data_IF_239660609030
#
_entry.id   IF_239660609030
#
_cell.length_a   1.000
_cell.length_b   1.000
_cell.length_c   1.000
_cell.angle_alpha   90.00
_cell.angle_beta   90.00
_cell.angle_gamma   90.00
#
_symmetry.space_group_name_H-M   'P 1'
#
loop_
_entity.id
_entity.type
_entity.pdbx_description
1 polymer ?
#
# COMPACT_ATOMS: atom_id res chain seq x y z
N UNK A 1 -15.87 -9.96 4.83
CA UNK A 1 -15.29 -9.49 6.44
C UNK A 1 -15.93 -11.37 6.97
N UNK A 2 -14.79 -11.37 8.20
CA UNK A 2 -14.97 -12.31 9.37
C UNK A 2 -16.22 -11.28 10.49
N UNK A 3 -17.00 -12.34 11.39
CA UNK A 3 -17.57 -11.54 12.35
C UNK A 3 -16.80 -11.83 13.62
N UNK A 4 -16.11 -12.80 13.86
CA UNK A 4 -15.38 -13.09 14.90
C UNK A 4 -13.73 -12.71 14.70
N UNK A 5 -13.08 -12.66 15.52
CA UNK A 5 -11.37 -12.50 15.27
C UNK A 5 -11.02 -14.43 15.18
N UNK A 6 -10.34 -14.28 14.05
CA UNK A 6 -9.81 -15.38 12.89
C UNK A 6 -7.98 -15.16 13.20
N UNK A 7 -7.68 -15.95 13.43
CA UNK A 7 -6.02 -16.07 13.90
C UNK A 7 -5.53 -17.06 12.51
N UNK A 8 -4.76 -16.63 11.71
CA UNK A 8 -4.16 -17.62 10.83
C UNK A 8 -2.56 -17.45 10.85
N UNK A 9 -2.23 -19.02 11.09
CA UNK A 9 -0.65 -18.80 11.57
C UNK A 9 0.01 -19.57 10.00
N UNK A 10 1.19 -19.05 9.55
CA UNK A 10 1.28 -19.18 7.89
C UNK A 10 2.88 -19.79 8.26
N UNK A 11 2.44 -20.95 8.49
CA UNK A 11 3.87 -21.80 8.34
C UNK A 11 5.06 -21.77 7.30
N UNK A 12 6.49 -22.22 7.51
CA UNK A 12 7.20 -21.93 6.47
C UNK A 12 7.42 -22.97 5.33
N UNK A 13 6.89 -22.19 3.82
CA UNK A 13 6.69 -23.25 3.05
C UNK A 13 5.15 -23.12 1.80
N UNK A 14 4.68 -23.56 1.59
CA UNK A 14 3.23 -22.96 0.92
C UNK A 14 2.27 -23.68 1.96
N UNK A 15 1.25 -22.81 1.97
CA UNK A 15 -0.03 -22.46 2.69
C UNK A 15 -1.13 -22.15 1.83
N UNK A 16 -2.24 -23.62 1.47
CA UNK A 16 -3.08 -23.70 0.78
C UNK A 16 -4.57 -23.42 1.70
N UNK A 17 -5.25 -22.38 1.25
CA UNK A 17 -6.47 -21.88 1.72
C UNK A 17 -7.59 -23.24 1.32
N UNK A 18 -8.53 -24.14 1.35
CA UNK A 18 -9.40 -24.64 0.79
C UNK A 18 -10.59 -24.77 1.78
N UNK A 19 -11.51 -24.54 0.69
CA UNK A 19 -13.09 -24.63 1.01
C UNK A 19 -14.18 -24.22 0.22
N UNK A 20 -15.56 -24.50 0.37
CA UNK A 20 -16.64 -24.29 -0.39
C UNK A 20 -16.79 -22.95 -0.96
N UNK A 21 -17.31 -22.45 -2.33
CA UNK A 21 -17.61 -21.05 -2.42
C UNK A 21 -18.11 -20.44 -1.32
N UNK A 22 -17.99 -19.48 -1.03
CA UNK A 22 -18.47 -18.08 -0.30
C UNK A 22 -17.89 -18.52 1.34
N UNK A 23 -16.71 -19.30 1.79
CA UNK A 23 -16.48 -19.69 2.90
C UNK A 23 -15.43 -19.03 3.13
N UNK A 24 -14.90 -17.08 2.68
CA UNK A 24 -14.24 -16.81 2.98
C UNK A 24 -13.13 -16.05 2.68
N UNK A 25 -12.77 -17.62 1.63
CA UNK A 25 -10.99 -18.00 0.89
C UNK A 25 -10.41 -16.31 0.71
N UNK A 26 -11.03 -15.93 -0.21
CA UNK A 26 -10.50 -14.53 -1.08
C UNK A 26 -10.56 -13.70 -0.02
N UNK A 27 -11.74 -13.15 1.28
CA UNK A 27 -11.18 -12.63 2.06
C UNK A 27 -9.77 -12.54 2.70
N UNK A 28 -9.31 -13.97 3.09
CA UNK A 28 -8.02 -13.83 3.51
C UNK A 28 -6.99 -13.29 2.49
N UNK A 29 -7.02 -13.39 1.59
CA UNK A 29 -6.63 -12.83 0.38
C UNK A 29 -6.19 -11.15 0.24
N UNK A 30 -7.67 -11.05 0.35
CA UNK A 30 -7.90 -9.60 0.46
C UNK A 30 -7.51 -8.59 1.69
N UNK A 31 -7.43 -9.44 3.10
CA UNK A 31 -7.39 -8.85 4.19
C UNK A 31 -5.45 -8.36 3.86
N UNK A 32 -5.10 -9.45 3.94
CA UNK A 32 -3.92 -9.00 3.38
C UNK A 32 -3.11 -8.36 2.65
N UNK A 33 -3.97 -7.90 1.37
CA UNK A 33 -3.84 -6.63 0.50
C UNK A 33 -3.76 -5.40 1.49
N UNK A 34 -5.18 -5.59 1.67
CA UNK A 34 -6.10 -4.01 2.69
C UNK A 34 -5.00 -3.73 3.85
N UNK A 35 -4.41 -5.01 4.62
CA UNK A 35 -3.26 -4.60 5.52
C UNK A 35 -1.70 -3.46 5.21
N UNK A 36 -1.54 -4.41 3.83
CA UNK A 36 -0.27 -4.09 3.20
C UNK A 36 -1.22 -2.73 2.12
N UNK A 37 -1.76 -1.92 1.96
CA UNK A 37 -2.36 -0.89 2.20
C UNK A 37 -2.90 -0.66 0.48
N UNK A 38 -3.88 -1.60 0.29
CA UNK A 38 -5.10 -1.54 -0.91
C UNK A 38 -5.45 -0.26 -0.59
N UNK A 39 -5.62 0.38 -1.83
CA UNK A 39 -6.89 1.71 -1.47
C UNK A 39 -8.02 1.41 -2.34
N UNK A 40 -8.36 0.49 -3.12
CA UNK A 40 -9.47 0.56 -3.69
C UNK A 40 -10.22 -0.28 -3.71
N UNK A 41 -11.46 -0.12 -3.51
CA UNK A 41 -12.83 -1.27 -3.42
C UNK A 41 -12.71 -2.09 -4.75
N UNK A 42 -12.34 -1.69 -5.68
CA UNK A 42 -11.86 -2.81 -6.74
C UNK A 42 -10.97 -4.25 -6.25
N UNK A 43 -10.07 -3.52 -5.67
CA UNK A 43 -9.01 -4.53 -4.97
C UNK A 43 -9.60 -5.52 -3.81
N UNK A 44 -10.63 -4.91 -3.25
CA UNK A 44 -11.20 -5.90 -1.83
C UNK A 44 -12.62 -6.25 -2.13
N UNK A 45 -12.44 -6.15 -3.63
CA UNK A 45 -14.29 -6.61 -4.00
C UNK A 45 -15.61 -5.91 -4.07
N UNK A 46 -15.16 -5.16 -2.81
CA UNK A 46 -16.43 -4.17 -2.34
C UNK A 46 -16.69 -3.05 -2.84
N UNK A 47 -17.98 -2.69 -2.66
CA UNK A 47 -18.03 -1.58 -4.00
C UNK A 47 -17.99 0.10 -3.31
N UNK A 48 -17.59 -0.47 -1.54
CA UNK A 48 -17.38 0.84 -1.17
C UNK A 48 -16.11 0.61 -0.23
N UNK A 49 -15.21 1.39 0.45
CA UNK A 49 -14.47 1.17 1.85
C UNK A 49 -15.21 0.45 2.94
N UNK A 50 -16.07 1.21 3.47
CA UNK A 50 -16.98 0.80 4.40
C UNK A 50 -17.37 -0.41 4.07
N UNK A 51 -17.87 -1.40 3.03
CA UNK A 51 -18.20 -2.61 2.71
C UNK A 51 -17.18 -3.78 3.33
N UNK A 52 -16.16 -3.33 3.50
CA UNK A 52 -15.11 -4.43 4.15
C UNK A 52 -15.62 -4.66 6.08
N UNK A 53 -16.12 -3.90 6.46
CA UNK A 53 -16.74 -3.63 8.25
C UNK A 53 -17.98 -4.56 7.85
N UNK A 54 -18.02 -5.44 8.42
CA UNK A 54 -18.76 -6.78 8.80
C UNK A 54 -20.19 -5.95 9.11
N UNK A 55 -21.31 -5.72 8.02
CA UNK A 55 -22.65 -5.54 8.08
C UNK A 55 -23.63 -6.23 8.95
N UNK A 56 -23.51 -6.94 9.38
CA UNK A 56 -23.91 -8.58 10.64
C UNK A 56 -24.70 -9.31 9.70
N UNK A 57 -25.52 -10.39 10.11
CA UNK A 57 -26.64 -11.01 9.91
C UNK A 57 -27.92 -11.13 10.97
N UNK A 58 -28.96 -11.76 10.16
CA UNK A 58 -30.28 -12.60 11.34
C UNK A 58 -29.58 -12.58 12.53
N UNK A 59 -28.46 -13.42 12.77
CA UNK A 59 -28.28 -13.96 14.02
C UNK A 59 -26.50 -13.14 14.93
N UNK A 60 -26.08 -12.12 13.89
CA UNK A 60 -25.18 -11.76 14.27
C UNK A 60 -25.01 -10.36 14.54
N UNK A 61 -24.67 -9.03 15.09
CA UNK A 61 -24.67 -7.53 15.02
C UNK A 61 -24.08 -7.22 14.25
N UNK A 62 -23.69 -6.02 13.71
CA UNK A 62 -23.27 -5.35 12.70
C UNK A 62 -22.02 -4.46 13.55
N UNK A 63 -20.65 -5.02 13.10
CA UNK A 63 -19.35 -4.40 13.66
C UNK A 63 -19.41 -2.63 13.63
N UNK A 64 -18.49 -2.36 14.53
CA UNK A 64 -18.66 -0.71 14.41
C UNK A 64 -17.32 -0.27 13.64
N UNK A 65 -16.08 -1.38 13.13
CA UNK A 65 -14.90 -1.38 12.69
C UNK A 65 -14.76 -2.88 12.20
N UNK A 66 -13.92 -2.33 10.95
CA UNK A 66 -13.11 -3.74 10.66
C UNK A 66 -11.14 -3.90 10.76
N UNK A 67 -10.37 -4.83 11.50
CA UNK A 67 -9.48 -4.71 12.40
C UNK A 67 -8.31 -6.12 11.35
N UNK A 68 -6.99 -5.20 10.80
CA UNK A 68 -6.14 -6.68 10.55
C UNK A 68 -4.83 -6.42 10.75
N UNK A 69 -4.41 -7.23 11.32
CA UNK A 69 -3.15 -7.36 11.93
C UNK A 69 -2.22 -7.90 11.34
N UNK A 70 -1.12 -8.11 10.76
CA UNK A 70 -0.18 -8.73 9.89
C UNK A 70 1.19 -9.09 10.61
N UNK A 71 1.17 -10.02 11.37
CA UNK A 71 2.65 -10.00 12.09
C UNK A 71 3.34 -10.85 11.04
N UNK A 72 4.56 -10.25 10.99
CA UNK A 72 5.87 -10.53 10.26
C UNK A 72 7.41 -10.25 10.65
N UNK A 73 7.92 -11.93 10.37
CA UNK A 73 8.91 -12.24 11.19
C UNK A 73 10.01 -11.83 10.17
N UNK A 74 10.69 -10.85 11.36
CA UNK A 74 12.38 -10.33 10.88
C UNK A 74 13.41 -10.65 11.21
N UNK A 75 13.64 -12.12 11.87
CA UNK A 75 14.74 -12.64 12.70
C UNK A 75 16.07 -12.97 11.39
N UNK A 76 15.90 -12.48 10.42
CA UNK A 76 16.72 -12.62 9.64
C UNK A 76 16.54 -11.19 8.66
N UNK A 77 16.57 -10.07 9.71
CA UNK A 77 17.16 -8.66 9.10
C UNK A 77 16.73 -8.29 7.96
N UNK A 78 15.72 -8.70 7.15
CA UNK A 78 15.25 -8.19 5.83
C UNK A 78 14.25 -7.13 5.42
N UNK A 79 13.91 -6.60 6.97
CA UNK A 79 13.62 -5.04 7.07
C UNK A 79 14.36 -4.18 7.54
N UNK A 80 14.71 -3.38 7.75
CA UNK A 80 15.57 -2.31 7.83
C UNK A 80 15.07 -1.63 9.21
N UNK A 81 14.71 -2.48 10.00
CA UNK A 81 13.88 -1.78 11.72
C UNK A 81 15.06 -3.07 12.48
N UNK A 82 15.11 -2.75 13.88
CA UNK A 82 15.56 -3.48 14.77
C UNK A 82 14.41 -3.98 15.62
N UNK A 83 13.42 -4.81 15.32
CA UNK A 83 13.19 -5.64 15.74
C UNK A 83 12.82 -6.82 15.42
N UNK A 84 12.73 -8.13 15.82
CA UNK A 84 12.91 -9.23 15.19
C UNK A 84 11.47 -10.00 14.53
N UNK A 85 10.25 -9.24 14.95
CA UNK A 85 8.97 -9.08 14.88
C UNK A 85 8.34 -7.70 14.82
N UNK A 86 7.75 -7.88 12.94
CA UNK A 86 6.59 -6.27 12.97
C UNK A 86 5.26 -6.32 12.78
N UNK A 87 4.28 -6.11 13.56
CA UNK A 87 2.84 -6.02 13.75
C UNK A 87 2.71 -5.01 12.92
N UNK A 88 1.99 -4.92 11.77
CA UNK A 88 1.14 -3.86 10.90
C UNK A 88 0.08 -3.88 10.95
N UNK A 89 -0.53 -3.08 11.41
CA UNK A 89 -2.24 -3.22 12.01
C UNK A 89 -2.80 -1.76 11.42
N UNK A 90 -4.21 -2.47 10.44
CA UNK A 90 -4.77 -1.29 10.09
C UNK A 90 -6.49 -1.26 10.42
N UNK A 91 -7.36 -0.58 11.06
CA UNK A 91 -8.14 0.00 11.51
C UNK A 91 -8.94 0.55 10.46
N UNK A 92 -10.36 0.18 10.17
CA UNK A 92 -11.31 1.22 9.38
C UNK A 92 -12.54 1.11 10.42
N UNK A 93 -12.89 2.40 10.48
CA UNK A 93 -14.52 2.36 10.99
C UNK A 93 -15.31 2.49 10.33
N UNK A 94 -16.74 2.27 10.55
CA UNK A 94 -17.98 2.28 9.75
C UNK A 94 -18.43 3.72 9.90
N UNK A 95 -17.59 5.26 9.92
CA UNK A 95 -17.52 6.16 10.16
C UNK A 95 -16.41 6.54 8.77
N UNK A 96 -16.10 5.78 8.25
CA UNK A 96 -15.14 5.70 7.13
C UNK A 96 -13.59 6.17 7.54
N UNK A 97 -12.92 6.30 8.64
CA UNK A 97 -12.16 6.71 9.22
C UNK A 97 -11.02 5.58 9.18
N UNK A 98 -9.84 5.81 8.64
CA UNK A 98 -8.90 4.62 8.31
C UNK A 98 -7.40 5.23 8.85
N UNK A 99 -7.04 4.33 10.29
CA UNK A 99 -5.90 4.52 10.94
C UNK A 99 -4.77 3.22 10.41
N UNK A 100 -3.67 3.27 11.23
CA UNK A 100 -2.46 2.93 10.71
C UNK A 100 -1.83 2.70 11.76
N UNK A 101 -1.26 1.71 12.06
CA UNK A 101 -0.48 1.67 13.53
C UNK A 101 0.93 0.48 13.06
N UNK A 102 2.00 0.60 13.29
CA UNK A 102 3.58 -0.42 13.38
C UNK A 102 3.66 -0.92 14.82
N UNK A 103 4.01 -1.87 15.42
CA UNK A 103 4.13 -2.11 16.45
C UNK A 103 2.94 -1.70 17.63
N UNK A 104 1.43 -1.17 17.45
CA UNK A 104 1.09 -0.42 18.04
C UNK A 104 1.29 0.63 18.08
N UNK A 105 2.09 1.25 17.34
CA UNK A 105 2.75 2.68 17.31
C UNK A 105 1.85 3.63 15.85
N UNK A 106 0.98 4.40 16.38
CA UNK A 106 0.17 5.00 14.87
C UNK A 106 1.20 5.98 13.60
N UNK A 107 1.37 5.12 12.72
CA UNK A 107 1.88 5.42 11.81
C UNK A 107 0.89 5.88 10.38
N UNK A 108 1.70 6.03 9.40
CA UNK A 108 1.22 6.59 8.21
C UNK A 108 1.39 5.39 7.04
N UNK A 109 0.52 5.10 6.45
CA UNK A 109 0.69 4.16 4.86
C UNK A 109 1.96 4.35 4.52
N UNK A 110 2.34 5.73 4.12
CA UNK A 110 3.48 5.80 3.46
C UNK A 110 4.49 4.89 4.53
N UNK A 111 4.57 4.99 5.46
CA UNK A 111 5.69 4.82 6.48
C UNK A 111 5.46 3.02 6.49
N UNK A 112 4.81 2.38 6.11
CA UNK A 112 4.23 0.66 5.90
C UNK A 112 5.05 0.50 4.54
N UNK A 113 4.79 1.18 3.61
CA UNK A 113 5.31 1.21 1.92
C UNK A 113 6.39 1.71 2.12
N UNK A 114 6.88 2.19 2.40
CA UNK A 114 8.58 2.32 2.60
C UNK A 114 9.54 1.66 2.97
N UNK A 115 8.89 0.69 4.22
CA UNK A 115 9.54 -0.18 5.00
C UNK A 115 9.59 -1.61 4.27
N UNK A 116 8.15 -1.40 3.74
CA UNK A 116 7.91 -2.55 2.96
C UNK A 116 8.56 -2.95 1.43
N UNK A 117 8.90 -1.35 0.88
CA UNK A 117 9.44 -1.61 -0.34
C UNK A 117 10.94 -1.57 -0.27
N UNK A 118 11.52 -0.78 1.28
CA UNK A 118 13.02 -1.40 1.09
C UNK A 118 13.56 -2.90 1.38
N UNK A 119 12.27 -3.70 1.90
CA UNK A 119 12.58 -5.26 1.93
C UNK A 119 12.33 -5.92 0.54
N UNK A 120 12.15 -5.43 -0.67
CA UNK A 120 11.70 -5.77 -1.87
C UNK A 120 10.02 -6.25 -2.09
N UNK A 121 9.47 -6.14 -1.03
CA UNK A 121 8.15 -6.21 -0.61
C UNK A 121 7.38 -5.18 -1.48
N UNK A 122 7.94 -4.78 -2.23
CA UNK A 122 7.06 -3.46 -3.51
C UNK A 122 5.36 -3.97 -3.11
N UNK A 123 5.30 -2.73 -3.84
CA UNK A 123 3.56 -1.99 -3.76
C UNK A 123 2.70 -3.36 -4.61
N UNK A 124 2.38 -3.90 -3.39
CA UNK A 124 1.00 -4.70 -3.90
C UNK A 124 1.04 -5.90 -5.34
N UNK A 125 1.69 -5.42 -6.32
CA UNK A 125 0.90 -6.43 -7.69
C UNK A 125 1.80 -7.66 -7.64
N UNK A 126 2.91 -7.70 -7.18
CA UNK A 126 3.77 -8.72 -7.39
C UNK A 126 3.87 -9.96 -6.16
N UNK A 127 2.96 -9.58 -5.00
CA UNK A 127 3.21 -10.17 -3.71
C UNK A 127 1.65 -10.62 -3.98
N UNK A 128 0.60 -10.47 -3.87
CA UNK A 128 -0.59 -10.67 -4.12
C UNK A 128 -0.70 -10.96 -5.98
N UNK A 129 -1.16 -12.13 -6.04
CA UNK A 129 -1.56 -12.54 -7.46
C UNK A 129 -2.71 -12.90 -7.27
N UNK A 130 -3.47 -11.57 -8.11
CA UNK A 130 -5.21 -11.82 -8.27
C UNK A 130 -5.38 -13.10 -9.10
N UNK A 131 -6.72 -13.25 -9.43
CA UNK A 131 -7.54 -14.27 -9.94
C UNK A 131 -7.29 -13.52 -11.33
N UNK A 132 -6.74 -13.95 -12.20
CA UNK A 132 -6.72 -13.40 -13.81
C UNK A 132 -5.03 -12.50 -14.35
N UNK A 133 -5.05 -12.01 -13.09
CA UNK A 133 -3.80 -11.01 -12.84
C UNK A 133 -2.57 -11.44 -13.72
N UNK A 134 -1.93 -12.86 -13.94
CA UNK A 134 -0.88 -13.61 -14.19
C UNK A 134 -1.52 -13.56 -16.13
N UNK A 135 -2.35 -13.73 -16.67
CA UNK A 135 -3.12 -13.47 -17.77
C UNK A 135 -3.16 -12.04 -18.30
N UNK A 136 -3.14 -11.35 -17.75
CA UNK A 136 -2.94 -9.98 -17.75
C UNK A 136 -1.51 -9.47 -18.23
N UNK A 137 -0.39 -10.06 -17.16
CA UNK A 137 0.90 -9.66 -16.99
C UNK A 137 1.50 -10.59 -18.52
N UNK A 138 0.40 -11.87 -19.06
CA UNK A 138 1.59 -12.27 -19.98
C UNK A 138 1.15 -11.29 -21.35
N UNK A 139 -0.13 -11.08 -21.41
CA UNK A 139 -0.83 -10.04 -22.62
C UNK A 139 -0.83 -8.88 -22.44
N UNK A 140 0.06 -8.71 -21.46
CA UNK A 140 0.69 -6.89 -21.27
C UNK A 140 1.26 -6.22 -22.04
N UNK A 141 1.75 -5.03 -23.16
CA UNK A 141 2.37 -4.70 -23.52
C UNK A 141 3.49 -4.60 -23.05
N UNK A 142 4.87 -4.59 -23.69
CA UNK A 142 6.36 -4.61 -23.35
C UNK A 142 7.13 -3.29 -22.69
N UNK A 143 6.29 -2.46 -22.52
CA UNK A 143 6.33 -0.94 -22.08
C UNK A 143 5.72 -1.30 -20.29
N UNK A 144 4.34 -2.32 -20.04
CA UNK A 144 3.34 -2.83 -19.02
C UNK A 144 4.57 -3.96 -18.31
N UNK A 145 5.11 -4.97 -18.94
CA UNK A 145 5.72 -5.95 -18.49
C UNK A 145 7.45 -5.15 -18.08
N UNK A 146 7.76 -4.27 -18.47
CA UNK A 146 9.27 -3.22 -17.72
C UNK A 146 8.86 -2.94 -16.80
N UNK A 147 7.46 -2.20 -16.68
CA UNK A 147 7.07 -1.70 -15.74
C UNK A 147 7.15 -3.10 -13.98
N UNK A 148 6.70 -3.89 -14.21
CA UNK A 148 6.42 -5.06 -13.70
C UNK A 148 7.82 -5.96 -13.24
N UNK A 149 8.67 -5.56 -13.79
CA UNK A 149 10.58 -6.15 -14.03
C UNK A 149 11.18 -5.30 -12.69
N UNK A 150 11.00 -4.05 -13.46
CA UNK A 150 11.34 -3.01 -12.81
C UNK A 150 11.15 -2.62 -11.35
N UNK A 151 9.89 -2.96 -10.66
CA UNK A 151 8.96 -3.30 -9.44
C UNK A 151 9.82 -4.37 -8.91
N UNK A 152 9.24 -5.43 -9.21
CA UNK A 152 10.20 -6.38 -9.21
C UNK A 152 11.80 -6.51 -8.52
N UNK A 153 12.43 -5.98 -9.44
CA UNK A 153 14.14 -5.67 -8.81
C UNK A 153 14.08 -4.61 -8.31
N UNK A 154 13.08 -3.76 -7.42
CA UNK A 154 13.36 -2.83 -6.31
C UNK A 154 14.00 -1.35 -7.15
N UNK A 155 13.65 -1.35 -8.04
CA UNK A 155 14.24 -0.21 -8.77
C UNK A 155 13.33 0.93 -8.78
N UNK A 156 12.11 0.56 -8.87
CA UNK A 156 11.21 1.78 -8.81
C UNK A 156 11.13 2.84 -7.41
N UNK A 157 11.42 2.53 -6.32
CA UNK A 157 11.75 3.72 -5.37
C UNK A 157 13.05 4.46 -6.09
N UNK A 158 13.55 4.32 -6.23
CA UNK A 158 14.59 5.50 -7.30
C UNK A 158 13.85 6.17 -8.20
N UNK A 159 13.42 5.46 -9.04
CA UNK A 159 12.39 6.49 -10.24
C UNK A 159 11.72 7.09 -9.59
N UNK A 160 11.03 6.98 -8.69
CA UNK A 160 10.04 7.88 -8.20
C UNK A 160 10.72 8.73 -7.60
N UNK A 161 11.73 8.94 -7.03
CA UNK A 161 12.56 10.09 -5.99
C UNK A 161 13.01 10.50 -6.89
N UNK A 162 13.47 9.67 -7.96
CA UNK A 162 14.11 10.69 -9.11
C UNK A 162 13.04 11.71 -9.99
N UNK A 163 12.09 10.94 -10.67
CA UNK A 163 10.77 12.44 -10.90
C UNK A 163 10.36 13.24 -9.97
N UNK A 164 10.08 12.71 -8.73
CA UNK A 164 10.09 13.66 -7.53
C UNK A 164 11.07 14.75 -7.31
N UNK A 165 12.14 14.86 -7.64
CA UNK A 165 13.09 15.41 -7.86
C UNK A 165 13.20 16.33 -9.25
N UNK A 166 12.91 15.41 -10.25
CA UNK A 166 13.20 16.38 -11.22
C UNK A 166 12.19 17.25 -11.21
N UNK A 167 10.44 16.88 -10.94
CA UNK A 167 9.92 18.17 -11.26
C UNK A 167 9.99 19.19 -9.74
N UNK A 168 10.72 18.93 -8.76
CA UNK A 168 10.86 19.99 -7.65
C UNK A 168 12.17 21.04 -8.72
N UNK A 169 13.06 20.48 -9.29
CA UNK A 169 14.29 21.27 -9.88
C UNK A 169 13.42 21.94 -11.23
N UNK A 170 12.29 21.89 -11.83
CA UNK A 170 11.81 22.51 -12.67
C UNK A 170 11.02 23.29 -12.43
N UNK A 171 10.47 23.24 -10.92
CA UNK A 171 9.46 24.05 -10.23
C UNK A 171 10.46 25.40 -9.81
N UNK A 172 11.67 25.31 -9.23
CA UNK A 172 12.47 25.82 -8.57
C UNK A 172 13.44 26.75 -9.94
N UNK A 173 13.77 26.27 -11.18
CA UNK A 173 13.45 26.54 -12.17
C UNK A 173 12.81 27.97 -12.48
N UNK A 174 11.74 27.44 -12.77
CA UNK A 174 10.65 28.42 -12.93
C UNK A 174 10.46 29.74 -12.05
N UNK A 175 10.79 28.91 -10.77
CA UNK A 175 10.59 30.15 -9.90
C UNK A 175 11.91 31.05 -9.80
N UNK A 176 13.14 30.45 -10.11
CA UNK A 176 14.17 31.15 -10.68
C UNK A 176 14.05 32.46 -11.15
N UNK A 177 13.80 32.04 -12.77
CA UNK A 177 13.89 32.83 -13.89
C UNK A 177 12.62 34.00 -13.48
N UNK A 178 11.57 33.91 -12.99
CA UNK A 178 10.27 34.77 -12.21
C UNK A 178 11.36 35.62 -11.54
N UNK A 179 12.09 35.29 -10.41
CA UNK A 179 12.76 36.15 -9.57
C UNK A 179 14.07 37.07 -10.23
N UNK A 180 14.46 36.27 -11.50
CA UNK A 180 15.12 37.06 -12.26
C UNK A 180 14.94 38.69 -12.72
N UNK A 181 13.45 38.04 -13.50
CA UNK A 181 12.58 38.79 -14.09
C UNK A 181 12.60 40.39 -13.49
N UNK A 182 12.04 39.93 -12.02
CA UNK A 182 11.69 40.64 -10.92
C UNK A 182 12.80 41.93 -10.52
N UNK A 183 13.84 40.82 -10.58
CA UNK A 183 14.72 41.56 -9.99
C UNK A 183 15.55 42.62 -11.32
N UNK A 184 15.54 42.12 -12.76
CA UNK A 184 15.50 43.52 -14.05
C UNK A 184 14.86 44.38 -13.97
N UNK A 185 12.94 44.41 -12.96
CA UNK A 185 12.33 45.04 -13.36
C UNK A 185 12.48 46.36 -12.35
N UNK A 186 12.88 45.81 -10.95
CA UNK A 186 13.00 46.84 -10.08
C UNK A 186 14.16 47.16 -10.32
N UNK A 187 15.51 46.91 -10.74
CA UNK A 187 16.61 47.84 -11.25
C UNK A 187 16.62 48.59 -12.54
N UNK A 188 15.51 48.36 -13.23
CA UNK A 188 15.26 49.19 -14.30
C UNK A 188 14.60 50.82 -13.45
N UNK A 189 13.81 50.52 -12.32
CA UNK A 189 13.07 51.43 -11.99
C UNK A 189 13.67 51.99 -10.97
N UNK A 190 14.82 51.48 -10.09
CA UNK A 190 15.68 51.87 -9.54
C UNK A 190 16.62 52.90 -9.90
N UNK A 191 17.15 52.91 -11.31
CA UNK A 191 18.06 53.89 -12.19
C UNK A 191 17.02 55.33 -12.75
N UNK A 192 17.96 56.14 -12.11
CA UNK A 192 17.52 57.27 -12.22
C UNK A 192 17.85 57.96 -13.71
#
# INVERSE_FOLDING_TARGET
SFADTTVLEFEPGVTVVVGPNGSGKSNVVDAVAWVLGAQGPTTVRSGKMEDVVFAGTSDLPALGRAEVSLVIDNSSGSLPIDFSEITVTRTLYRAGDSEYSMNGVPCRLLDIQDLLSDAGVGRQQHVIVAQGQIDQVLNARPEDRRMIIEEAAGVFKFRRRKERAERRLAATEANMTRLQDLQREVRRQLRP
#
